data_IF_880356927713
#
_entry.id   IF_880356927713
#
_cell.length_a   1.000
_cell.length_b   1.000
_cell.length_c   1.000
_cell.angle_alpha   90.00
_cell.angle_beta   90.00
_cell.angle_gamma   90.00
#
_symmetry.space_group_name_H-M   'P 1'
#
loop_
_entity.id
_entity.type
_entity.pdbx_description
1 polymer ?
#
# COMPACT_ATOMS: atom_id res chain seq x y z
N UNK A 1 3.42 15.51 -23.28
CA UNK A 1 2.14 14.36 -22.49
C UNK A 1 0.82 15.46 -22.12
N UNK A 2 -0.45 14.84 -22.84
CA UNK A 2 -1.54 15.89 -22.24
C UNK A 2 -1.59 15.49 -20.65
N UNK A 3 -2.10 16.44 -19.78
CA UNK A 3 -1.66 16.95 -18.08
C UNK A 3 -2.13 15.70 -17.54
N UNK A 4 -3.09 15.02 -18.23
CA UNK A 4 -3.88 13.70 -17.40
C UNK A 4 -3.33 11.99 -17.67
N UNK A 5 -2.15 12.03 -18.43
CA UNK A 5 -1.74 10.47 -18.68
C UNK A 5 -0.49 10.75 -17.73
N UNK A 6 -0.86 9.36 -16.53
CA UNK A 6 0.09 8.98 -15.83
C UNK A 6 0.33 7.41 -15.92
N UNK A 7 1.75 7.13 -16.48
CA UNK A 7 1.85 6.03 -16.30
C UNK A 7 1.94 4.59 -15.08
N UNK A 8 1.27 3.56 -15.53
CA UNK A 8 0.76 2.68 -14.20
C UNK A 8 1.76 1.38 -13.83
N UNK A 9 2.23 1.53 -12.56
CA UNK A 9 2.70 0.34 -12.42
C UNK A 9 2.18 -0.79 -11.83
N UNK A 10 1.07 -2.19 -12.29
CA UNK A 10 1.08 -3.14 -11.49
C UNK A 10 1.85 -3.54 -10.85
N UNK A 11 0.95 -3.73 -9.23
CA UNK A 11 1.92 -4.33 -8.00
C UNK A 11 0.72 -5.16 -7.16
N UNK A 12 1.13 -6.63 -6.29
CA UNK A 12 0.39 -6.91 -5.36
C UNK A 12 0.77 -6.21 -3.88
N UNK A 13 1.14 -5.22 -4.37
CA UNK A 13 1.52 -3.82 -2.55
C UNK A 13 1.32 -2.69 -2.98
N UNK A 14 0.93 -1.81 -2.10
CA UNK A 14 0.82 -0.83 -1.93
C UNK A 14 1.72 0.54 -1.46
N UNK A 15 1.26 1.36 -1.88
CA UNK A 15 2.48 2.52 -1.21
C UNK A 15 1.67 4.13 -1.10
N UNK A 16 0.77 4.17 0.39
CA UNK A 16 0.27 5.05 0.57
C UNK A 16 1.17 6.45 0.77
N UNK A 17 0.12 7.42 0.92
CA UNK A 17 0.65 8.90 1.05
C UNK A 17 1.41 9.20 2.42
N UNK A 18 2.75 9.70 2.59
CA UNK A 18 3.81 9.07 3.21
C UNK A 18 4.58 8.02 3.48
N UNK A 19 4.04 7.03 2.56
CA UNK A 19 4.59 5.43 2.85
C UNK A 19 6.13 5.77 1.81
N UNK A 20 6.98 5.05 2.17
CA UNK A 20 8.37 4.80 1.64
C UNK A 20 8.63 3.70 1.04
N UNK A 21 8.78 2.96 -0.33
CA UNK A 21 9.10 1.42 -0.85
C UNK A 21 10.09 1.65 -1.47
N UNK A 22 10.78 0.46 -1.91
CA UNK A 22 11.27 0.27 -2.40
C UNK A 22 11.05 -0.96 -3.40
N UNK A 23 11.25 -0.90 -4.90
CA UNK A 23 11.30 -1.14 -5.79
C UNK A 23 12.31 -1.97 -6.88
N UNK A 24 12.09 -3.20 -7.50
CA UNK A 24 13.64 -3.98 -8.04
C UNK A 24 12.75 -3.62 -9.64
N UNK A 25 13.53 -2.77 -10.71
CA UNK A 25 12.75 -2.70 -11.82
C UNK A 25 14.03 -3.58 -12.80
N UNK A 26 13.56 -4.64 -13.59
CA UNK A 26 13.90 -5.07 -14.46
C UNK A 26 13.71 -5.27 -16.01
N UNK A 27 11.89 -5.06 -16.27
CA UNK A 27 11.40 -5.13 -17.66
C UNK A 27 12.13 -3.91 -17.98
N UNK A 28 11.53 -3.69 -19.33
CA UNK A 28 12.44 -2.59 -20.26
C UNK A 28 11.06 -1.49 -20.23
N UNK A 29 10.06 -1.79 -20.24
CA UNK A 29 9.04 -0.76 -20.37
C UNK A 29 9.15 -0.21 -18.94
N UNK A 30 9.22 -0.52 -17.57
CA UNK A 30 9.07 -0.33 -16.66
C UNK A 30 10.34 0.67 -16.58
N UNK A 31 12.09 0.40 -17.04
CA UNK A 31 13.09 1.27 -17.22
C UNK A 31 13.34 2.09 -18.00
N UNK A 32 12.41 2.29 -18.85
CA UNK A 32 12.29 3.61 -20.05
C UNK A 32 11.63 4.60 -19.30
N UNK A 33 10.15 3.51 -18.26
CA UNK A 33 9.18 4.71 -17.53
C UNK A 33 9.67 6.00 -16.49
N UNK A 34 10.74 4.68 -15.90
CA UNK A 34 11.68 5.33 -14.66
C UNK A 34 12.64 5.86 -14.99
N UNK A 35 13.20 5.76 -16.18
CA UNK A 35 14.27 7.01 -16.69
C UNK A 35 13.58 8.59 -17.03
N UNK A 36 12.30 8.25 -17.60
CA UNK A 36 11.56 9.29 -18.16
C UNK A 36 10.48 10.38 -16.92
N UNK A 37 10.46 9.49 -16.00
CA UNK A 37 9.71 10.17 -14.60
C UNK A 37 11.06 11.02 -13.78
N UNK A 38 12.26 10.23 -14.33
CA UNK A 38 13.44 11.02 -13.52
C UNK A 38 14.02 12.56 -14.00
N UNK A 39 13.82 12.02 -15.81
CA UNK A 39 14.22 12.82 -16.31
C UNK A 39 13.17 14.49 -16.31
N UNK A 40 12.03 13.95 -15.88
CA UNK A 40 10.78 14.81 -16.62
C UNK A 40 10.50 15.47 -14.89
N UNK A 41 11.47 15.06 -13.73
CA UNK A 41 10.77 15.21 -12.83
C UNK A 41 9.18 14.80 -12.48
N UNK A 42 8.38 14.14 -12.46
CA UNK A 42 7.02 13.72 -12.36
C UNK A 42 6.82 11.92 -11.74
N UNK A 43 6.03 11.43 -11.00
CA UNK A 43 6.04 10.27 -10.79
C UNK A 43 4.94 9.57 -11.78
N UNK A 44 4.54 8.58 -11.08
CA UNK A 44 3.67 7.60 -11.76
C UNK A 44 2.67 6.75 -11.00
N UNK A 45 1.42 5.68 -11.25
CA UNK A 45 0.48 5.58 -10.28
C UNK A 45 1.46 3.81 -10.27
N UNK A 46 1.09 3.44 -8.80
CA UNK A 46 1.07 2.12 -8.29
C UNK A 46 0.10 1.70 -8.60
N UNK A 47 -0.58 0.45 -8.96
CA UNK A 47 -1.89 -0.25 -9.04
C UNK A 47 -1.91 -1.56 -8.46
N UNK A 48 -2.84 -1.47 -7.65
CA UNK A 48 -2.59 -3.39 -6.74
C UNK A 48 -4.05 -3.89 -8.09
N UNK A 49 -3.34 -4.48 -8.41
CA UNK A 49 -3.58 -6.10 -8.93
C UNK A 49 -4.31 -7.54 -8.51
N UNK A 50 -5.27 -7.92 -9.42
CA UNK A 50 -6.14 -8.97 -8.59
C UNK A 50 -5.23 -10.34 -8.81
N UNK A 51 -4.76 -10.22 -10.56
CA UNK A 51 -4.30 -11.48 -10.83
C UNK A 51 -3.01 -11.07 -11.64
N UNK A 52 -2.26 -11.62 -11.82
CA UNK A 52 -0.62 -11.40 -12.35
C UNK A 52 -1.46 -12.02 -14.21
N UNK A 53 -2.23 -11.87 -14.97
CA UNK A 53 -2.33 -11.67 -16.36
C UNK A 53 -1.68 -10.47 -17.03
N UNK A 54 -0.60 -11.15 -17.78
CA UNK A 54 0.22 -9.87 -18.24
C UNK A 54 -0.27 -9.20 -19.28
N UNK A 55 -1.35 -10.17 -19.66
CA UNK A 55 -2.05 -9.57 -20.72
C UNK A 55 -3.15 -9.36 -20.41
N UNK A 56 -3.89 -8.71 -19.05
CA UNK A 56 -5.52 -8.42 -19.01
C UNK A 56 -5.30 -7.49 -17.95
N UNK A 57 -4.33 -6.70 -17.80
CA UNK A 57 -3.85 -5.50 -16.79
C UNK A 57 -4.94 -4.71 -16.16
N UNK A 58 -5.52 -3.79 -17.30
CA UNK A 58 -6.86 -3.05 -18.12
C UNK A 58 -8.09 -3.87 -17.63
N UNK A 59 -8.12 -4.94 -17.22
CA UNK A 59 -9.26 -5.49 -16.08
C UNK A 59 -9.03 -5.54 -14.59
N UNK A 60 -7.97 -5.44 -14.06
CA UNK A 60 -7.47 -5.94 -13.12
C UNK A 60 -7.36 -5.14 -12.05
N UNK A 61 -7.44 -4.02 -12.70
CA UNK A 61 -6.46 -2.72 -11.99
C UNK A 61 -7.79 -2.58 -10.89
N UNK A 62 -7.17 -2.39 -9.56
CA UNK A 62 -8.46 -1.44 -9.03
C UNK A 62 -7.98 0.18 -9.36
N UNK A 63 -9.73 0.70 -8.76
CA UNK A 63 -10.29 1.40 -9.18
C UNK A 63 -8.78 2.87 -8.97
N UNK A 64 -8.95 2.74 -7.26
CA UNK A 64 -7.88 3.69 -6.56
C UNK A 64 -6.56 2.92 -6.55
N UNK A 65 -5.49 4.16 -6.36
CA UNK A 65 -4.21 4.27 -6.69
C UNK A 65 -3.28 4.58 -6.08
N UNK A 66 -2.28 4.49 -5.95
CA UNK A 66 -0.94 5.47 -5.45
C UNK A 66 -0.19 5.85 -6.35
N UNK A 67 -0.22 7.56 -6.44
CA UNK A 67 0.51 8.70 -6.99
C UNK A 67 2.02 8.29 -6.00
N UNK A 68 3.00 8.08 -6.94
CA UNK A 68 3.95 8.12 -6.30
C UNK A 68 5.26 8.90 -7.09
N UNK A 69 6.36 9.35 -6.03
CA UNK A 69 7.86 9.93 -6.74
C UNK A 69 8.80 9.04 -6.49
N UNK A 70 9.86 9.14 -7.88
CA UNK A 70 10.81 8.66 -7.06
C UNK A 70 12.09 9.27 -6.56
N UNK A 71 12.47 8.91 -5.01
CA UNK A 71 13.14 9.48 -4.23
C UNK A 71 14.47 10.07 -4.33
N UNK A 72 14.77 8.18 -5.15
CA UNK A 72 16.47 7.78 -4.47
C UNK A 72 16.29 6.42 -5.49
N UNK A 73 17.84 5.97 -6.32
CA UNK A 73 18.02 4.90 -7.03
C UNK A 73 19.21 4.45 -7.41
N UNK A 74 19.87 3.21 -7.00
CA UNK A 74 20.80 3.07 -7.15
C UNK A 74 21.12 1.51 -8.33
N UNK A 75 22.18 1.14 -8.78
CA UNK A 75 22.53 -0.19 -9.51
C UNK A 75 22.57 -1.19 -7.84
N UNK A 76 21.71 -2.31 -8.11
CA UNK A 76 22.04 -2.90 -7.03
C UNK A 76 23.14 -4.35 -7.28
N UNK A 77 24.01 -4.94 -6.56
CA UNK A 77 24.10 -5.51 -6.65
C UNK A 77 23.99 -6.86 -8.23
N UNK A 78 23.42 -7.21 -8.12
CA UNK A 78 23.07 -7.94 -9.40
C UNK A 78 22.95 -7.71 -10.55
N UNK A 79 22.65 -6.08 -10.31
CA UNK A 79 22.79 -5.05 -11.38
C UNK A 79 21.63 -4.53 -12.13
N UNK A 80 20.73 -4.76 -10.94
CA UNK A 80 19.12 -4.25 -11.26
C UNK A 80 18.94 -3.22 -11.16
N UNK A 81 18.21 -2.46 -11.35
CA UNK A 81 18.02 -1.20 -11.12
C UNK A 81 16.69 -1.18 -9.87
N UNK A 82 17.64 -0.91 -8.45
CA UNK A 82 16.94 -0.07 -7.34
C UNK A 82 16.41 0.99 -7.42
N UNK A 83 14.95 0.98 -6.80
CA UNK A 83 14.32 2.81 -6.73
C UNK A 83 14.13 2.73 -5.80
N UNK A 84 13.65 3.94 -4.97
CA UNK A 84 12.90 4.14 -3.49
C UNK A 84 11.72 5.02 -3.98
N UNK A 85 10.66 4.49 -4.23
CA UNK A 85 9.28 5.60 -4.37
C UNK A 85 8.63 6.64 -2.76
N UNK A 86 8.22 7.26 -2.85
CA UNK A 86 7.39 7.66 -1.85
C UNK A 86 5.68 7.74 -2.61
N UNK A 87 4.60 7.29 -1.52
CA UNK A 87 3.20 7.80 -2.04
C UNK A 87 3.32 9.59 -1.74
N UNK A 88 2.51 9.66 -2.43
CA UNK A 88 2.06 11.51 -2.50
C UNK A 88 0.90 11.55 -2.46
N UNK A 89 -0.18 10.79 -3.08
CA UNK A 89 -1.33 11.06 -3.03
C UNK A 89 -2.22 9.95 -3.76
N UNK A 90 -3.62 9.79 -3.50
CA UNK A 90 -3.91 8.71 -4.20
C UNK A 90 -4.44 9.46 -5.27
N UNK A 91 -4.59 8.28 -6.23
CA UNK A 91 -5.75 8.78 -7.34
C UNK A 91 -6.57 7.91 -8.12
N UNK A 92 -7.19 8.06 -8.67
CA UNK A 92 -8.48 7.61 -9.43
C UNK A 92 -8.04 6.92 -10.57
N UNK A 93 -8.50 6.33 -11.30
CA UNK A 93 -8.31 5.93 -12.75
C UNK A 93 -9.64 6.21 -13.03
N UNK A 94 -9.55 6.45 -14.32
CA UNK A 94 -11.13 6.87 -15.31
C UNK A 94 -11.09 5.86 -16.51
N UNK A 95 -9.39 5.72 -17.19
CA UNK A 95 -10.07 4.94 -18.24
C UNK A 95 -8.16 4.83 -18.16
N UNK A 96 -7.74 3.70 -18.43
CA UNK A 96 -6.32 2.86 -18.62
C UNK A 96 -6.13 2.00 -20.12
N UNK A 97 -5.07 2.80 -20.70
CA UNK A 97 -4.97 1.82 -21.89
C UNK A 97 -3.25 0.70 -21.75
N UNK A 98 -3.39 -0.30 -22.80
CA UNK A 98 -1.84 0.04 -22.89
C UNK A 98 -1.54 0.85 -24.35
N UNK A 99 0.11 1.32 -24.02
CA UNK A 99 1.10 1.97 -25.57
C UNK A 99 1.93 1.08 -26.03
N UNK A 100 2.38 1.39 -27.15
CA UNK A 100 3.10 0.65 -28.20
C UNK A 100 4.28 -0.15 -27.19
N UNK A 101 4.41 -0.39 -26.53
CA UNK A 101 5.53 -0.63 -25.26
C UNK A 101 4.90 -1.36 -23.74
N UNK A 102 4.10 -1.60 -24.20
CA UNK A 102 3.51 -2.53 -23.77
C UNK A 102 3.42 -1.97 -22.28
N UNK A 103 3.86 -0.67 -21.72
CA UNK A 103 3.06 -0.51 -20.88
C UNK A 103 1.87 0.31 -20.27
N UNK A 104 1.22 0.42 -19.51
CA UNK A 104 -0.08 0.83 -18.98
C UNK A 104 -0.08 2.12 -18.67
N UNK A 105 -0.75 2.94 -19.64
CA UNK A 105 -1.24 4.33 -19.55
C UNK A 105 -2.00 4.83 -18.64
N UNK A 106 -2.57 5.34 -18.01
CA UNK A 106 -4.17 6.06 -17.14
C UNK A 106 -4.03 7.38 -17.26
N UNK A 107 -5.71 7.61 -17.84
CA UNK A 107 -6.18 8.96 -17.20
C UNK A 107 -6.66 9.00 -15.88
N UNK A 108 -6.09 9.69 -14.81
CA UNK A 108 -6.29 9.75 -13.62
C UNK A 108 -6.12 10.91 -12.93
N UNK A 109 -7.54 11.02 -12.03
CA UNK A 109 -7.69 12.51 -11.15
C UNK A 109 -6.81 12.01 -9.74
N UNK A 110 -6.48 12.96 -9.41
CA UNK A 110 -5.55 12.71 -7.73
C UNK A 110 -6.28 13.33 -6.82
N UNK A 111 -6.92 12.68 -6.20
CA UNK A 111 -7.73 12.64 -4.57
C UNK A 111 -6.94 13.52 -4.20
N UNK A 112 -8.00 14.59 -3.26
CA UNK A 112 -7.44 15.37 -2.54
C UNK A 112 -6.96 14.71 -1.15
N UNK A 113 -6.31 15.42 -0.57
CA UNK A 113 -5.47 14.56 1.05
C UNK A 113 -6.64 14.74 1.82
N UNK A 114 -6.51 13.61 2.41
CA UNK A 114 -7.49 13.43 3.66
C UNK A 114 -7.04 14.87 4.73
N UNK A 115 -8.27 15.32 5.29
CA UNK A 115 -8.07 16.39 6.52
C UNK A 115 -7.11 15.76 8.00
N UNK A 116 -6.16 16.18 8.33
CA UNK A 116 -5.84 16.20 9.56
C UNK A 116 -6.66 15.36 10.79
N UNK A 117 -6.52 14.32 11.15
CA UNK A 117 -7.53 13.86 12.47
C UNK A 117 -6.96 13.53 13.37
N UNK A 118 -7.04 13.61 14.84
CA UNK A 118 -6.14 12.79 15.82
C UNK A 118 -6.96 11.30 15.70
N UNK A 119 -6.38 10.66 16.44
CA UNK A 119 -7.00 9.50 16.24
C UNK A 119 -7.43 9.30 17.77
N UNK A 120 -8.87 9.11 17.39
CA UNK A 120 -9.66 9.20 18.61
C UNK A 120 -9.11 8.11 19.89
N UNK A 121 -9.40 8.14 20.70
CA UNK A 121 -9.00 7.51 22.37
C UNK A 121 -9.34 5.97 21.40
N UNK A 122 -10.52 5.27 21.48
CA UNK A 122 -11.25 4.21 21.18
C UNK A 122 -10.12 3.57 20.41
N UNK A 123 -9.35 4.16 19.23
CA UNK A 123 -8.28 3.84 18.02
C UNK A 123 -6.81 3.76 18.40
N UNK A 124 -6.70 4.66 19.74
CA UNK A 124 -5.04 4.63 19.96
C UNK A 124 -4.30 3.20 20.35
N UNK A 125 -4.98 2.11 20.27
CA UNK A 125 -4.33 0.93 20.69
C UNK A 125 -3.25 0.95 19.17
N UNK A 126 -4.71 1.13 17.87
CA UNK A 126 -3.83 0.87 16.62
C UNK A 126 -2.76 1.63 16.73
N UNK A 127 -2.26 2.98 16.54
CA UNK A 127 -1.11 3.46 16.69
C UNK A 127 0.13 2.57 17.58
N UNK A 128 -0.22 2.48 19.14
CA UNK A 128 0.48 1.58 19.81
C UNK A 128 1.03 0.65 18.95
N UNK A 129 0.30 -0.31 18.04
CA UNK A 129 0.22 -1.42 17.57
C UNK A 129 1.65 -1.46 16.62
N UNK A 130 0.84 -0.42 15.86
CA UNK A 130 1.64 0.02 14.69
C UNK A 130 2.83 0.16 15.06
N UNK A 131 3.73 1.04 15.71
CA UNK A 131 5.24 1.70 16.47
C UNK A 131 5.85 0.14 17.27
N UNK A 132 4.94 -0.68 17.70
CA UNK A 132 5.61 -2.01 18.31
C UNK A 132 6.35 -2.83 16.84
N UNK A 133 5.12 -2.87 16.04
CA UNK A 133 5.57 -4.21 14.55
C UNK A 133 6.69 -3.36 14.14
N UNK A 134 6.65 -2.01 13.58
CA UNK A 134 7.57 -1.17 12.99
C UNK A 134 8.74 -1.38 12.31
N UNK A 135 9.86 -1.45 14.21
CA UNK A 135 10.67 -1.84 13.80
C UNK A 135 11.10 -3.53 13.02
N UNK A 136 10.36 -4.49 13.17
CA UNK A 136 10.26 -5.31 12.32
C UNK A 136 10.06 -5.70 10.61
N UNK A 137 9.60 -4.70 10.38
CA UNK A 137 9.15 -3.86 8.93
C UNK A 137 9.68 -3.09 8.35
N UNK A 138 10.52 -2.31 8.88
CA UNK A 138 10.83 -0.88 8.37
C UNK A 138 11.76 -1.23 7.32
N UNK A 139 12.66 -1.93 7.12
CA UNK A 139 13.29 -2.50 6.06
C UNK A 139 12.33 -2.87 4.42
N UNK A 140 11.08 -2.92 4.78
CA UNK A 140 9.75 -3.57 3.99
C UNK A 140 9.19 -1.99 3.42
N UNK A 141 8.67 -1.62 4.12
CA UNK A 141 8.16 -0.34 4.88
C UNK A 141 8.37 0.59 5.58
N UNK A 142 8.81 2.26 5.37
CA UNK A 142 9.61 3.00 5.54
C UNK A 142 8.64 4.22 5.33
N UNK A 143 8.92 5.10 5.79
CA UNK A 143 8.14 6.51 6.17
C UNK A 143 9.26 7.54 6.05
N UNK A 144 9.15 9.04 5.65
CA UNK A 144 10.34 10.44 6.40
C UNK A 144 10.14 10.73 7.24
N UNK A 145 8.81 10.59 7.77
CA UNK A 145 7.91 11.16 9.07
C UNK A 145 7.48 11.17 9.53
N UNK A 146 7.36 10.53 11.16
CA UNK A 146 6.20 9.81 11.86
C UNK A 146 4.83 10.85 12.71
N UNK A 147 4.17 10.23 12.37
CA UNK A 147 2.67 11.29 12.53
C UNK A 147 1.58 10.06 13.14
N UNK A 148 1.93 9.25 14.15
CA UNK A 148 1.27 8.45 15.40
C UNK A 148 0.07 8.99 15.61
N UNK A 149 -0.07 10.07 15.70
CA UNK A 149 -1.36 10.82 16.43
C UNK A 149 -2.24 11.10 15.49
N UNK A 150 -2.13 11.03 13.81
CA UNK A 150 -2.93 10.76 12.68
C UNK A 150 -3.53 9.85 12.21
N UNK A 151 -5.14 10.43 12.38
CA UNK A 151 -5.73 8.99 11.55
C UNK A 151 -5.57 8.18 10.45
N UNK A 152 -5.27 9.47 9.77
CA UNK A 152 -4.90 8.89 8.12
C UNK A 152 -4.33 8.26 7.98
N UNK A 153 -2.56 9.05 8.86
CA UNK A 153 -1.59 8.15 8.44
C UNK A 153 -1.38 6.66 9.22
N UNK A 154 -1.96 6.99 10.24
CA UNK A 154 -1.77 5.07 10.62
C UNK A 154 -2.95 4.52 10.21
N UNK A 155 -4.01 4.58 10.16
CA UNK A 155 -4.72 3.89 8.35
C UNK A 155 -3.97 3.13 7.59
N UNK A 156 -3.62 4.06 6.90
CA UNK A 156 -2.31 3.92 5.83
C UNK A 156 -1.37 2.94 6.33
N UNK A 157 -0.89 2.85 6.86
CA UNK A 157 0.42 2.32 7.69
C UNK A 157 0.23 1.12 8.01
N UNK A 158 -0.80 0.41 8.95
CA UNK A 158 -1.34 -0.44 8.90
C UNK A 158 -1.98 -1.10 8.07
N UNK A 159 -3.35 -0.28 6.75
CA UNK A 159 -2.93 -1.26 5.58
C UNK A 159 -2.67 -1.49 5.01
N UNK A 160 -0.90 -1.14 4.52
CA UNK A 160 0.33 -1.31 4.14
C UNK A 160 0.96 -2.96 4.41
N UNK A 161 0.86 -2.83 6.11
CA UNK A 161 1.72 -3.67 6.39
C UNK A 161 0.82 -4.79 7.04
N UNK A 162 -0.71 -4.97 7.56
CA UNK A 162 -1.09 -6.02 7.75
C UNK A 162 -1.41 -6.64 7.07
N UNK A 163 -1.67 -8.31 6.99
CA UNK A 163 -1.68 -9.31 6.32
C UNK A 163 -3.08 -9.76 5.68
N UNK A 164 -3.44 -8.67 4.91
CA UNK A 164 -4.89 -8.11 4.13
C UNK A 164 -5.03 -8.95 2.59
N UNK A 165 -5.91 -9.21 2.39
CA UNK A 165 -5.83 -9.80 1.23
C UNK A 165 -6.48 -8.44 0.02
N UNK A 166 -5.95 -8.86 -1.52
CA UNK A 166 -6.04 -7.25 -2.02
C UNK A 166 -7.87 -6.88 -1.79
N UNK A 167 -8.27 -7.46 -1.82
CA UNK A 167 -9.84 -6.50 -1.69
C UNK A 167 -10.28 -6.21 -0.63
N UNK A 168 -9.54 -6.45 0.52
CA UNK A 168 -9.74 -5.76 1.55
C UNK A 168 -8.73 -4.71 1.48
N UNK A 169 -7.67 -4.90 0.87
CA UNK A 169 -6.96 -3.49 1.09
C UNK A 169 -7.55 -2.39 -0.27
N UNK A 170 -7.78 -2.80 -1.18
CA UNK A 170 -8.86 -1.70 -1.87
C UNK A 170 -9.97 -1.34 -1.13
N UNK A 171 -10.47 -1.89 -0.29
CA UNK A 171 -11.48 -1.77 0.36
C UNK A 171 -11.33 -0.20 1.06
N UNK A 172 -10.04 -0.56 2.34
CA UNK A 172 -9.68 0.16 2.83
C UNK A 172 -9.27 1.75 2.62
N UNK A 173 -8.69 1.53 1.06
CA UNK A 173 -7.74 2.75 0.63
C UNK A 173 -9.43 3.42 -0.24
N UNK A 174 -10.35 2.92 -0.74
CA UNK A 174 -11.40 3.40 -1.18
C UNK A 174 -12.30 4.16 -0.05
N UNK A 175 -11.75 4.29 1.01
CA UNK A 175 -12.87 5.44 2.02
C UNK A 175 -12.23 6.58 1.90
N UNK A 176 -13.02 7.66 1.65
CA UNK A 176 -12.60 9.07 1.89
C UNK A 176 -12.71 9.48 3.78
N UNK A 177 -12.69 8.57 4.49
CA UNK A 177 -12.64 8.84 5.59
C UNK A 177 -11.83 7.73 7.20
N UNK A 178 -10.40 8.69 7.47
CA UNK A 178 -9.79 8.26 8.22
C UNK A 178 -10.31 7.58 9.38
N UNK A 179 -11.84 8.00 9.97
CA UNK A 179 -12.14 7.40 11.10
C UNK A 179 -12.59 6.45 10.91
N UNK A 180 -13.40 6.15 9.95
CA UNK A 180 -13.91 5.09 9.09
C UNK A 180 -13.19 3.82 8.72
N UNK A 181 -11.86 4.96 8.23
CA UNK A 181 -10.96 3.07 8.13
C UNK A 181 -10.41 2.58 9.47
N UNK A 182 -9.80 3.41 10.30
CA UNK A 182 -9.32 3.10 11.67
C UNK A 182 -10.47 2.14 12.00
N UNK A 183 -11.92 2.08 11.90
CA UNK A 183 -12.63 1.71 12.80
C UNK A 183 -12.65 0.09 12.02
N UNK A 184 -12.65 0.07 10.52
CA UNK A 184 -12.81 -1.16 10.11
C UNK A 184 -11.26 -2.10 10.25
N UNK A 185 -10.66 -1.38 10.25
CA UNK A 185 -8.63 -1.71 10.48
C UNK A 185 -8.73 -2.40 12.13
N UNK A 186 -9.82 -1.63 13.19
CA UNK A 186 -10.20 -2.01 14.67
C UNK A 186 -10.63 -3.56 14.35
N UNK A 187 -11.57 -3.55 14.33
CA UNK A 187 -12.25 -4.92 13.89
C UNK A 187 -11.42 -6.02 13.47
N UNK A 188 -10.66 -5.47 11.97
CA UNK A 188 -10.07 -6.66 11.64
C UNK A 188 -9.19 -7.10 12.38
N UNK A 189 -8.45 -6.42 13.24
CA UNK A 189 -7.13 -6.31 14.27
C UNK A 189 -7.66 -7.59 15.13
N UNK A 190 -8.85 -6.86 16.01
CA UNK A 190 -9.53 -7.53 17.05
C UNK A 190 -10.18 -9.26 16.59
N UNK A 191 -10.72 -9.14 15.07
CA UNK A 191 -10.78 -10.45 14.88
C UNK A 191 -9.76 -11.86 14.95
N UNK A 192 -8.43 -10.60 14.26
CA UNK A 192 -7.10 -11.66 14.30
C UNK A 192 -6.30 -12.20 15.49
N UNK A 193 -6.63 -11.30 16.38
CA UNK A 193 -5.97 -11.71 17.95
C UNK A 193 -7.03 -12.47 18.84
N UNK A 194 -8.25 -12.13 18.50
CA UNK A 194 -9.43 -13.21 19.33
C UNK A 194 -9.05 -14.27 19.17
N UNK A 195 -8.53 -14.79 17.77
CA UNK A 195 -8.40 -16.29 17.29
C UNK A 195 -6.82 -17.03 17.96
N UNK A 196 -6.15 -16.05 18.52
CA UNK A 196 -4.95 -16.07 18.90
C UNK A 196 -5.38 -16.14 20.54
N UNK A 197 -6.23 -15.61 21.43
CA UNK A 197 -6.64 -16.29 22.81
C UNK A 197 -7.30 -16.80 22.69
N UNK A 198 -7.38 -17.80 22.57
CA UNK A 198 -8.69 -18.72 22.23
C UNK A 198 -7.89 -20.14 23.44
N UNK A 199 -8.14 -20.03 25.03
CA UNK A 199 -6.97 -20.58 25.25
C UNK A 199 -7.26 -22.56 24.33
N UNK A 200 -6.77 -23.33 24.99
CA UNK A 200 -6.50 -24.62 24.49
C UNK A 200 -7.40 -24.63 25.69
N UNK A 201 -8.79 -25.20 25.48
CA UNK A 201 -9.36 -26.13 27.01
C UNK A 201 -8.54 -27.22 27.35
N UNK A 202 -7.91 -27.11 28.27
CA UNK A 202 -7.07 -28.79 28.76
C UNK A 202 -8.97 -29.15 29.28
N UNK A 203 -9.45 -30.14 28.15
CA UNK A 203 -10.55 -30.97 28.82
C UNK A 203 -10.26 -31.89 29.00
N UNK A 204 -9.65 -32.75 29.98
CA UNK A 204 -9.64 -34.14 30.61
C UNK A 204 -8.19 -34.87 30.97
N UNK A 205 -7.35 -34.53 31.51
CA UNK A 205 -6.77 -35.85 31.79
C UNK A 205 -7.72 -36.52 33.32
N UNK A 206 -8.40 -37.58 33.06
CA UNK A 206 -9.09 -38.38 33.85
C UNK A 206 -7.85 -39.10 34.20
N UNK A 207 -7.07 -39.20 35.47
CA UNK A 207 -6.18 -40.21 35.68
C UNK A 207 -7.31 -41.69 36.06
N UNK A 208 -6.80 -42.97 35.83
CA UNK A 208 -6.80 -43.75 36.16
C UNK A 208 -7.41 -44.23 37.94
N UNK A 209 -7.92 -44.23 38.67
CA UNK A 209 -8.03 -44.72 39.70
C UNK A 209 -7.99 -46.44 39.22
N UNK A 210 -6.90 -47.32 40.19
CA UNK A 210 -6.94 -48.21 40.98
C UNK A 210 -7.50 -48.49 42.14
#
# INVERSE_FOLDING_TARGET
>A
MNSDECPIFPLKSIVLPGGVFPLRIFERRYLDMVTKCIKEDTGFCIALVQKEDRNKYIDQVYEIMSYVEITDWNKLEDGILGISVEGKSLAKVKKCELNKDNLLIGQVDIVKPEKEFMVPQKYQLLSKFYRKIYPGIKDYINFKRERYADASWVGYRLTECLPLDLQTKATLISLDDAILRLEKIYDIVNKLYKKEIQPVSYTHLTLPTN
#
